data_IF_422898238178
#
_entry.id   IF_422898238178
#
_cell.length_a   1.000
_cell.length_b   1.000
_cell.length_c   1.000
_cell.angle_alpha   90.00
_cell.angle_beta   90.00
_cell.angle_gamma   90.00
#
_symmetry.space_group_name_H-M   'P 1'
#
loop_
_entity.id
_entity.type
_entity.pdbx_description
1 polymer ?
#
# COMPACT_ATOMS: atom_id res chain seq x y z
N UNK A 1 50.91 3.36 -38.45
CA UNK A 1 49.96 2.11 -38.89
C UNK A 1 49.73 1.03 -37.72
N UNK A 2 49.75 0.78 -36.77
CA UNK A 2 48.58 0.69 -36.36
C UNK A 2 48.13 -0.85 -36.58
N UNK A 3 48.81 -1.41 -35.29
CA UNK A 3 48.87 -2.95 -35.23
C UNK A 3 48.15 -3.56 -34.04
N UNK A 4 47.55 -4.48 -33.76
CA UNK A 4 46.81 -4.81 -32.70
C UNK A 4 47.31 -5.27 -31.30
N UNK A 5 46.48 -4.71 -30.30
CA UNK A 5 46.68 -4.94 -28.99
C UNK A 5 45.49 -5.63 -28.35
N UNK A 6 44.59 -6.67 -28.33
CA UNK A 6 43.81 -7.44 -28.05
C UNK A 6 44.55 -7.23 -26.56
N UNK A 7 43.39 -6.63 -25.65
CA UNK A 7 43.87 -6.78 -24.14
C UNK A 7 42.39 -7.20 -23.14
N UNK A 8 42.63 -8.53 -22.39
CA UNK A 8 42.03 -9.33 -21.93
C UNK A 8 40.98 -8.93 -20.61
N UNK A 9 39.88 -9.23 -20.91
CA UNK A 9 39.08 -9.23 -19.84
C UNK A 9 39.16 -10.08 -18.71
N UNK A 10 39.50 -9.55 -17.34
CA UNK A 10 39.24 -10.31 -16.26
C UNK A 10 37.97 -11.11 -15.78
N UNK A 11 37.84 -12.20 -15.82
CA UNK A 11 36.94 -12.89 -15.58
C UNK A 11 36.81 -13.01 -14.05
N UNK A 12 36.23 -11.48 -13.00
CA UNK A 12 35.94 -11.50 -11.50
C UNK A 12 34.87 -12.42 -11.36
N UNK A 13 34.92 -13.55 -11.31
CA UNK A 13 33.63 -14.75 -9.83
C UNK A 13 33.97 -14.36 -8.56
N UNK A 14 33.11 -13.29 -8.35
CA UNK A 14 32.88 -12.90 -7.10
C UNK A 14 31.59 -13.18 -7.01
N UNK A 15 31.73 -14.58 -5.82
CA UNK A 15 30.78 -14.92 -5.04
C UNK A 15 30.21 -13.49 -3.57
N UNK A 16 29.61 -12.92 -4.45
CA UNK A 16 28.41 -11.89 -3.39
C UNK A 16 27.35 -12.80 -2.85
N UNK A 17 27.74 -13.26 -1.42
CA UNK A 17 26.40 -13.21 -0.33
C UNK A 17 25.84 -11.42 -0.74
N UNK A 18 24.91 -11.48 -1.78
CA UNK A 18 24.40 -10.24 -2.04
C UNK A 18 22.81 -10.31 -0.47
N UNK A 19 23.14 -10.10 0.19
CA UNK A 19 22.24 -8.87 1.41
C UNK A 19 21.10 -8.88 0.81
N UNK A 20 19.80 -9.22 0.62
CA UNK A 20 18.94 -8.46 -0.47
C UNK A 20 18.91 -7.11 0.02
N UNK A 21 19.34 -6.12 -0.34
CA UNK A 21 18.65 -4.89 -0.55
C UNK A 21 17.61 -4.51 0.03
N UNK A 22 16.91 -3.78 1.02
CA UNK A 22 15.53 -3.94 1.15
C UNK A 22 14.80 -3.66 0.53
N UNK A 23 14.23 -4.04 -0.81
CA UNK A 23 13.73 -4.04 -1.64
C UNK A 23 12.32 -3.19 -1.45
N UNK A 24 12.03 -2.26 -2.22
CA UNK A 24 11.10 -1.61 -1.81
C UNK A 24 9.82 -1.94 -1.57
N UNK A 25 8.84 -1.67 -0.69
CA UNK A 25 7.74 -2.17 -0.23
C UNK A 25 6.58 -1.61 -1.27
N UNK A 26 5.38 -2.32 -1.33
CA UNK A 26 4.35 -1.38 -2.16
C UNK A 26 2.79 -2.18 -1.44
N UNK A 27 1.74 -1.07 -1.38
CA UNK A 27 0.43 -1.72 -1.35
C UNK A 27 -0.22 -1.63 -2.13
N UNK A 28 -1.50 -2.80 -2.61
CA UNK A 28 -2.32 -2.47 -3.89
C UNK A 28 -3.64 -2.09 -3.50
N UNK A 29 -4.09 -1.16 -4.59
CA UNK A 29 -5.52 -1.00 -4.39
C UNK A 29 -6.42 -1.30 -5.73
N UNK A 30 -7.50 -1.84 -5.32
CA UNK A 30 -8.09 -2.21 -6.06
C UNK A 30 -9.61 -2.39 -5.85
N UNK A 31 -10.87 -2.29 -6.50
CA UNK A 31 -12.09 -2.53 -6.66
C UNK A 31 -12.30 -4.08 -6.94
N UNK A 32 -13.18 -5.15 -6.13
CA UNK A 32 -13.94 -6.16 -7.03
C UNK A 32 -14.70 -6.76 -6.71
N UNK A 33 -15.35 -7.43 -7.32
CA UNK A 33 -16.73 -8.05 -6.67
C UNK A 33 -16.59 -8.94 -5.45
N UNK A 34 -17.59 -9.94 -5.21
CA UNK A 34 -17.37 -11.36 -4.34
C UNK A 34 -16.68 -12.23 -5.11
N UNK A 35 -16.96 -12.12 -6.38
CA UNK A 35 -15.77 -13.53 -7.07
C UNK A 35 -13.97 -12.97 -7.69
N UNK A 36 -13.73 -11.79 -6.77
CA UNK A 36 -13.20 -11.18 -6.87
C UNK A 36 -12.63 -10.80 -8.60
N UNK A 37 -13.53 -10.59 -9.24
CA UNK A 37 -13.88 -10.09 -10.39
C UNK A 37 -13.65 -8.46 -10.72
N UNK A 38 -12.75 -7.68 -11.27
CA UNK A 38 -12.00 -6.89 -11.19
C UNK A 38 -12.11 -5.71 -12.68
N UNK A 39 -12.66 -6.33 -13.80
CA UNK A 39 -12.52 -5.94 -14.92
C UNK A 39 -13.43 -6.74 -16.06
N UNK A 40 -14.16 -6.11 -17.14
CA UNK A 40 -14.39 -6.62 -18.72
C UNK A 40 -14.49 -5.62 -19.50
N UNK A 41 -13.73 -6.04 -20.45
CA UNK A 41 -13.64 -5.68 -21.84
C UNK A 41 -12.51 -4.98 -21.72
N UNK A 42 -11.98 -4.36 -20.60
CA UNK A 42 -10.48 -3.95 -20.35
C UNK A 42 -11.22 -2.27 -19.83
N UNK A 43 -12.46 -2.45 -19.07
CA UNK A 43 -13.47 -1.28 -18.11
C UNK A 43 -13.52 -1.52 -17.12
N UNK A 44 -13.87 -0.79 -15.90
CA UNK A 44 -14.37 -1.09 -14.61
C UNK A 44 -15.59 -1.56 -14.95
N UNK A 45 -16.73 -2.57 -14.96
CA UNK A 45 -18.03 -3.16 -15.13
C UNK A 45 -18.96 -1.80 -14.37
N UNK A 46 -18.80 -1.19 -13.49
CA UNK A 46 -19.17 -0.49 -12.68
C UNK A 46 -18.73 0.91 -12.70
N UNK A 47 -19.87 2.02 -12.33
CA UNK A 47 -19.49 3.30 -12.15
C UNK A 47 -19.54 4.04 -10.80
N UNK A 48 -18.43 3.91 -10.04
CA UNK A 48 -18.75 4.40 -8.94
C UNK A 48 -17.59 5.86 -8.33
N UNK A 49 -18.65 7.25 -8.77
CA UNK A 49 -17.21 8.06 -8.30
C UNK A 49 -17.02 8.08 -6.97
N UNK A 50 -17.66 7.47 -6.26
CA UNK A 50 -17.23 7.64 -4.03
C UNK A 50 -15.86 6.24 -4.29
N UNK A 51 -15.63 5.55 -5.14
CA UNK A 51 -14.58 4.90 -5.51
C UNK A 51 -13.62 5.29 -5.83
N UNK A 52 -13.77 5.94 -7.10
CA UNK A 52 -12.33 6.43 -7.80
C UNK A 52 -11.80 7.85 -7.31
N UNK A 53 -12.98 8.68 -6.14
CA UNK A 53 -12.25 9.25 -4.97
C UNK A 53 -11.67 9.33 -4.36
N UNK A 54 -12.19 7.42 -3.59
CA UNK A 54 -11.01 6.64 -2.54
C UNK A 54 -9.91 6.35 -2.92
N UNK A 55 -9.70 5.79 -4.70
CA UNK A 55 -8.94 5.51 -5.15
C UNK A 55 -7.63 6.60 -5.28
N UNK A 56 -7.88 7.78 -5.52
CA UNK A 56 -7.49 8.88 -5.49
C UNK A 56 -6.33 9.65 -4.40
N UNK A 57 -7.61 9.97 -3.25
CA UNK A 57 -7.17 10.10 -2.10
C UNK A 57 -6.08 9.20 -1.14
N UNK A 58 -6.32 7.94 -1.37
CA UNK A 58 -5.03 6.91 -1.12
C UNK A 58 -3.78 7.07 -1.76
N UNK A 59 -4.04 7.01 -2.91
CA UNK A 59 -2.78 7.21 -4.00
C UNK A 59 -2.28 8.50 -4.16
N UNK A 60 -2.78 9.48 -3.84
CA UNK A 60 -2.37 10.78 -4.31
C UNK A 60 -1.72 11.30 -2.67
N UNK A 61 -2.34 10.94 -1.53
CA UNK A 61 -2.03 11.96 -0.10
C UNK A 61 -0.58 10.80 0.29
N UNK A 62 0.12 12.13 0.48
CA UNK A 62 1.72 11.74 1.36
C UNK A 62 1.23 12.65 2.39
N UNK A 63 2.38 11.92 3.27
CA UNK A 63 2.85 12.25 5.23
C UNK A 63 3.55 13.43 4.86
N UNK A 64 4.61 14.07 3.71
CA UNK A 64 5.59 14.62 3.46
C UNK A 64 4.95 15.71 2.34
N UNK A 65 4.61 16.65 2.14
CA UNK A 65 4.53 17.26 1.04
C UNK A 65 5.18 17.82 0.18
N UNK A 66 6.48 17.34 0.52
CA UNK A 66 7.44 17.64 -0.95
C UNK A 66 7.50 16.13 -1.90
N UNK A 67 6.67 15.04 -1.44
CA UNK A 67 7.24 14.00 -2.01
C UNK A 67 5.84 13.44 -2.66
N UNK A 68 5.75 12.47 -3.42
CA UNK A 68 5.07 11.96 -4.25
C UNK A 68 4.44 10.66 -3.89
N UNK A 69 3.42 9.97 -4.37
CA UNK A 69 3.34 8.67 -4.19
C UNK A 69 3.90 7.79 -5.80
N UNK A 70 4.02 6.72 -5.89
CA UNK A 70 4.18 6.08 -7.74
C UNK A 70 2.95 5.14 -7.34
N UNK A 71 2.20 5.30 -8.78
CA UNK A 71 1.49 3.88 -9.06
C UNK A 71 1.91 3.03 -9.99
N UNK A 72 2.05 1.85 -9.89
CA UNK A 72 2.73 0.72 -10.67
C UNK A 72 1.36 0.10 -11.09
N UNK A 73 1.58 -0.22 -12.56
CA UNK A 73 -0.04 -0.49 -13.00
C UNK A 73 1.02 -1.21 -14.20
N UNK A 74 0.05 -2.56 -14.94
CA UNK A 74 0.16 -3.35 -16.30
C UNK A 74 0.00 -1.86 -17.25
N UNK A 75 -0.14 -2.44 -18.66
CA UNK A 75 0.48 -2.13 -20.01
C UNK A 75 -1.79 -1.78 -20.57
N UNK A 76 -2.56 -3.00 -20.28
CA UNK A 76 -3.90 -3.05 -20.30
C UNK A 76 -4.49 -2.14 -19.74
N UNK A 77 -4.00 -2.09 -17.91
CA UNK A 77 -4.78 -1.11 -17.27
C UNK A 77 -4.14 0.26 -17.72
N UNK A 78 -2.86 0.61 -17.83
CA UNK A 78 -2.84 2.26 -18.59
C UNK A 78 -3.81 2.69 -19.66
N UNK A 79 -3.57 1.89 -20.36
CA UNK A 79 -4.65 2.01 -21.42
C UNK A 79 -6.32 1.94 -21.26
N UNK A 80 -6.75 1.74 -20.14
CA UNK A 80 -8.16 1.61 -20.05
C UNK A 80 -8.46 2.91 -19.41
N UNK A 81 -7.28 3.50 -18.65
CA UNK A 81 -7.66 5.21 -18.18
C UNK A 81 -8.20 5.95 -18.95
N UNK A 82 -8.95 6.94 -19.08
CA UNK A 82 -9.89 7.64 -19.83
C UNK A 82 -8.33 8.67 -20.28
N UNK A 83 -8.22 9.00 -21.45
CA UNK A 83 -7.17 10.12 -22.43
C UNK A 83 -6.69 11.26 -21.51
N UNK A 84 -7.91 11.64 -20.96
CA UNK A 84 -7.97 13.33 -19.30
C UNK A 84 -7.19 13.15 -18.49
N UNK A 85 -7.53 11.91 -18.33
CA UNK A 85 -6.76 11.23 -16.88
C UNK A 85 -5.43 10.61 -16.83
N UNK A 86 -5.01 10.24 -18.12
CA UNK A 86 -3.50 9.85 -18.06
C UNK A 86 -2.66 11.12 -18.40
N UNK A 87 -1.58 11.11 -17.55
CA UNK A 87 -1.17 10.25 -16.32
C UNK A 87 -2.09 10.63 -15.63
N UNK A 88 -1.98 10.02 -14.43
CA UNK A 88 -2.60 10.35 -12.98
C UNK A 88 -1.67 11.50 -12.40
N UNK A 89 -2.61 12.63 -12.27
CA UNK A 89 -2.00 13.74 -11.64
C UNK A 89 -1.43 13.48 -10.84
N UNK A 90 -0.48 14.18 -9.83
CA UNK A 90 0.02 14.23 -9.09
C UNK A 90 0.67 12.79 -8.56
N UNK A 91 0.81 12.04 -9.11
CA UNK A 91 1.80 10.68 -9.11
C UNK A 91 3.02 10.51 -10.16
N UNK A 92 3.65 9.46 -9.69
CA UNK A 92 4.89 9.23 -10.64
C UNK A 92 3.80 7.95 -10.86
N UNK A 93 4.15 7.76 -12.70
CA UNK A 93 3.30 6.44 -13.27
C UNK A 93 4.01 5.74 -13.54
N UNK A 94 3.56 4.41 -13.30
CA UNK A 94 5.36 3.46 -13.80
C UNK A 94 4.42 2.18 -14.47
N UNK A 95 4.35 2.30 -15.87
CA UNK A 95 4.00 1.18 -16.57
C UNK A 95 4.57 -0.10 -16.83
N UNK A 96 4.42 -1.11 -16.30
CA UNK A 96 5.01 -2.69 -16.65
C UNK A 96 4.74 -3.37 -17.98
N UNK A 97 5.48 -3.00 -18.81
CA UNK A 97 5.67 -3.55 -20.12
C UNK A 97 6.82 -4.66 -21.14
N UNK A 98 6.33 -5.17 -21.72
CA UNK A 98 7.58 -6.02 -22.02
C UNK A 98 8.23 -5.60 -23.13
N UNK A 99 7.15 -4.98 -23.96
CA UNK A 99 7.60 -4.46 -25.36
C UNK A 99 8.11 -3.01 -24.98
N UNK A 100 8.98 -2.92 -25.39
CA UNK A 100 10.84 -1.86 -25.30
C UNK A 100 10.24 -0.85 -25.89
N UNK A 101 9.62 -0.37 -27.10
CA UNK A 101 8.89 0.24 -27.68
C UNK A 101 7.07 0.87 -27.26
N UNK A 102 6.97 2.07 -26.62
CA UNK A 102 5.87 2.08 -26.09
C UNK A 102 6.12 3.28 -25.62
N UNK A 103 5.72 4.35 -26.96
CA UNK A 103 5.95 5.80 -27.15
C UNK A 103 5.41 6.64 -25.71
N UNK A 104 5.09 6.44 -24.73
CA UNK A 104 4.19 6.52 -23.61
C UNK A 104 5.77 7.16 -22.76
N UNK A 105 6.89 6.91 -23.11
CA UNK A 105 8.25 7.31 -22.24
C UNK A 105 8.57 8.95 -22.21
N UNK A 106 7.59 9.86 -23.00
CA UNK A 106 7.64 11.04 -23.29
C UNK A 106 6.82 11.95 -22.59
N UNK A 107 5.95 11.16 -21.65
CA UNK A 107 5.02 11.85 -20.98
C UNK A 107 5.86 12.25 -19.68
N UNK A 108 5.86 13.72 -19.24
CA UNK A 108 6.41 13.71 -17.53
C UNK A 108 5.53 13.12 -16.26
N UNK A 109 6.59 12.80 -15.57
CA UNK A 109 5.97 11.58 -14.35
C UNK A 109 5.42 10.09 -14.59
N UNK A 110 5.81 10.05 -15.87
CA UNK A 110 5.54 8.53 -16.43
C UNK A 110 6.81 7.86 -16.52
N UNK A 111 7.23 6.77 -16.45
CA UNK A 111 8.11 5.62 -16.30
C UNK A 111 7.69 4.51 -16.58
N UNK A 112 8.81 3.72 -17.46
CA UNK A 112 8.09 1.99 -18.13
C UNK A 112 9.49 1.33 -17.64
N UNK A 113 8.70 0.07 -16.98
CA UNK A 113 9.58 -0.88 -17.00
C UNK A 113 9.12 -2.17 -16.85
N UNK A 114 10.38 -3.18 -16.85
CA UNK A 114 10.54 -4.65 -17.73
C UNK A 114 9.34 -5.41 -17.21
N UNK A 115 9.73 -5.14 -15.54
CA UNK A 115 8.74 -6.27 -14.60
C UNK A 115 8.51 -5.38 -13.27
N UNK A 116 8.10 -5.78 -12.22
CA UNK A 116 7.53 -5.94 -10.93
C UNK A 116 9.05 -5.32 -10.18
N UNK A 117 10.28 -5.96 -10.41
CA UNK A 117 11.26 -6.22 -9.75
C UNK A 117 12.28 -4.98 -10.24
N UNK A 118 12.11 -4.70 -11.45
CA UNK A 118 12.54 -3.35 -11.82
C UNK A 118 12.19 -2.16 -11.61
N UNK A 119 10.42 -2.28 -11.31
CA UNK A 119 10.21 -0.86 -11.22
C UNK A 119 10.41 -0.75 -9.73
N UNK A 120 10.26 -1.67 -8.58
CA UNK A 120 10.79 -1.62 -7.49
C UNK A 120 12.40 -1.28 -7.14
N UNK A 121 13.36 -2.41 -7.74
CA UNK A 121 14.94 -1.77 -7.48
C UNK A 121 14.49 0.24 -8.20
N UNK A 122 13.73 0.19 -9.35
CA UNK A 122 14.01 1.63 -9.78
C UNK A 122 14.07 2.91 -8.70
N UNK A 123 12.62 2.38 -8.40
CA UNK A 123 12.17 2.95 -7.25
C UNK A 123 12.62 3.08 -5.35
N UNK A 124 13.63 2.23 -5.35
CA UNK A 124 14.76 2.57 -4.31
C UNK A 124 15.80 2.75 -4.74
N UNK A 125 16.14 3.16 -5.54
CA UNK A 125 17.07 4.25 -6.28
C UNK A 125 17.11 5.42 -5.91
N UNK A 126 18.05 6.11 -6.39
CA UNK A 126 18.03 7.83 -6.63
C UNK A 126 17.30 8.12 -7.68
N UNK A 127 16.62 9.20 -8.10
CA UNK A 127 16.02 10.39 -7.07
C UNK A 127 14.99 10.11 -6.53
N UNK A 128 14.34 8.28 -6.90
CA UNK A 128 13.02 8.24 -6.10
C UNK A 128 12.66 7.85 -5.29
N UNK A 129 13.82 7.44 -4.47
CA UNK A 129 14.09 6.82 -3.14
C UNK A 129 13.94 8.00 -2.02
N UNK A 130 14.08 9.03 -2.58
CA UNK A 130 14.16 10.30 -1.47
C UNK A 130 12.41 11.21 -2.16
N UNK A 131 12.12 11.29 -3.47
CA UNK A 131 10.75 12.33 -3.71
C UNK A 131 9.89 11.19 -3.77
N UNK A 132 9.42 9.76 -3.61
CA UNK A 132 8.32 8.97 -3.00
C UNK A 132 8.28 8.77 -1.90
N UNK A 133 7.42 8.81 -1.77
CA UNK A 133 7.11 7.76 0.00
C UNK A 133 6.13 6.65 -0.05
N UNK A 134 5.30 6.75 -1.12
CA UNK A 134 4.83 5.04 -0.66
C UNK A 134 4.58 4.74 -2.48
N UNK A 135 4.33 3.48 -2.46
CA UNK A 135 4.11 2.52 -3.96
C UNK A 135 2.98 1.92 -3.42
N UNK A 136 2.14 2.17 -4.77
CA UNK A 136 0.56 1.06 -5.15
C UNK A 136 0.95 0.63 -6.03
N UNK A 137 0.37 -0.73 -6.13
CA UNK A 137 0.21 -1.82 -7.34
C UNK A 137 -1.46 -1.52 -7.71
N UNK A 138 -1.86 -1.22 -8.77
CA UNK A 138 -3.41 -0.60 -8.99
C UNK A 138 -3.99 -1.45 -10.34
N UNK A 139 -3.08 -2.75 -10.37
CA UNK A 139 -3.36 -3.82 -11.74
C UNK A 139 -2.87 -3.42 -12.62
N UNK A 140 -3.30 -4.63 -13.76
CA UNK A 140 -4.47 -5.40 -13.85
C UNK A 140 -4.39 -6.89 -13.95
N UNK A 141 -5.28 -7.80 -14.05
CA UNK A 141 -5.30 -9.31 -13.01
C UNK A 141 -4.08 -9.55 -13.02
N UNK A 142 -3.29 -9.49 -14.35
CA UNK A 142 -1.62 -10.22 -14.26
C UNK A 142 -0.82 -10.16 -13.33
N UNK A 143 -0.50 -8.68 -12.94
CA UNK A 143 0.26 -7.72 -12.10
C UNK A 143 -0.17 -8.24 -10.91
N UNK A 144 -1.77 -8.01 -10.56
CA UNK A 144 -2.20 -8.51 -8.98
C UNK A 144 -2.07 -9.70 -8.63
N UNK A 145 -2.05 -11.03 -9.59
CA UNK A 145 -1.35 -12.65 -9.86
C UNK A 145 -0.49 -12.45 -8.83
N UNK A 146 0.86 -12.00 -9.68
CA UNK A 146 1.86 -11.96 -8.94
C UNK A 146 2.24 -10.85 -7.63
N UNK A 147 1.64 -10.17 -7.56
CA UNK A 147 2.41 -9.08 -6.25
C UNK A 147 1.55 -9.19 -4.98
N UNK A 148 -0.14 -9.32 -5.08
CA UNK A 148 -1.16 -9.02 -4.08
C UNK A 148 -0.89 -10.13 -2.56
N UNK A 149 -0.63 -11.38 -2.93
CA UNK A 149 -0.01 -11.96 -1.64
C UNK A 149 1.50 -12.57 -1.99
N UNK A 150 2.27 -11.15 -2.57
CA UNK A 150 3.80 -11.44 -2.58
C UNK A 150 4.16 -10.90 -1.20
N UNK A 151 5.55 -11.23 -0.50
CA UNK A 151 6.24 -10.46 0.63
C UNK A 151 6.18 -9.19 0.80
N UNK A 152 6.52 -8.33 -0.71
CA UNK A 152 6.42 -7.03 -0.65
C UNK A 152 5.16 -6.27 -0.70
N UNK A 153 4.29 -6.95 -0.60
CA UNK A 153 2.87 -6.27 -0.56
C UNK A 153 2.30 -6.20 1.14
N UNK A 154 2.39 -4.80 1.51
CA UNK A 154 2.19 -4.90 3.10
C UNK A 154 0.84 -4.73 3.15
N UNK A 155 0.17 -4.20 2.27
CA UNK A 155 -1.48 -3.93 2.94
C UNK A 155 -2.37 -3.79 1.42
N UNK A 156 -3.33 -4.23 1.32
CA UNK A 156 -4.75 -4.25 0.39
C UNK A 156 -5.75 -3.21 0.83
N UNK A 157 -5.72 -2.10 -0.32
CA UNK A 157 -7.05 -0.96 0.58
C UNK A 157 -7.73 -2.05 -0.89
N UNK A 158 -9.21 -2.80 -0.22
CA UNK A 158 -10.06 -3.14 -1.40
C UNK A 158 -11.75 -2.48 -1.76
N UNK A 159 -12.41 -2.19 -2.19
CA UNK A 159 -13.51 -1.65 -2.05
C UNK A 159 -14.43 -2.97 -2.53
N UNK A 160 -14.96 -3.57 -1.61
CA UNK A 160 -15.54 -4.64 -2.01
C UNK A 160 -17.12 -4.63 -2.12
N UNK A 161 -17.33 -4.77 -3.71
CA UNK A 161 -18.56 -4.99 -4.48
C UNK A 161 -19.42 -5.70 -4.28
N UNK A 162 -20.57 -5.98 -3.00
CA UNK A 162 -21.52 -6.84 -3.38
C UNK A 162 -22.62 -6.51 -3.99
N UNK A 163 -22.10 -6.93 -5.67
CA UNK A 163 -23.25 -6.90 -6.73
C UNK A 163 -22.68 -8.17 -7.51
N UNK A 164 -23.37 -8.77 -8.31
CA UNK A 164 -22.86 -10.23 -9.09
C UNK A 164 -22.76 -8.89 -10.36
N UNK A 165 -21.24 -8.93 -10.64
CA UNK A 165 -21.13 -8.21 -12.16
C UNK A 165 -20.85 -9.53 -13.11
N UNK A 166 -20.85 -9.44 -14.48
CA UNK A 166 -20.12 -10.47 -15.07
C UNK A 166 -18.30 -9.67 -15.41
N UNK A 167 -17.80 -10.48 -15.20
CA UNK A 167 -16.11 -9.70 -15.56
C UNK A 167 -15.56 -11.13 -16.08
N UNK A 168 -14.33 -10.58 -16.68
CA UNK A 168 -13.22 -11.42 -18.07
C UNK A 168 -11.73 -11.45 -16.87
N UNK A 169 -11.71 -10.20 -16.12
CA UNK A 169 -10.59 -10.48 -15.17
C UNK A 169 -10.51 -10.28 -14.25
N UNK A 170 -9.81 -11.42 -13.27
CA UNK A 170 -10.02 -11.63 -11.75
C UNK A 170 -8.46 -10.90 -11.09
N UNK A 171 -8.53 -11.13 -10.26
CA UNK A 171 -7.60 -10.58 -8.57
C UNK A 171 -7.70 -12.10 -8.28
N UNK A 172 -6.36 -12.71 -7.27
CA UNK A 172 -6.52 -14.18 -6.80
C UNK A 172 -7.24 -13.39 -5.41
N UNK A 173 -7.45 -14.44 -4.97
CA UNK A 173 -8.07 -14.42 -3.52
C UNK A 173 -6.71 -13.59 -2.27
N UNK A 174 -7.35 -12.85 -1.54
CA UNK A 174 -6.38 -12.22 -0.12
C UNK A 174 -6.47 -13.59 0.48
N UNK A 175 -5.02 -13.84 0.70
CA UNK A 175 -4.29 -14.60 1.38
C UNK A 175 -5.05 -14.21 3.33
N UNK A 176 -5.97 -14.60 3.77
CA UNK A 176 -6.25 -14.76 5.12
C UNK A 176 -5.58 -15.39 6.23
N UNK A 177 -4.29 -16.25 6.11
CA UNK A 177 -3.33 -16.48 6.90
C UNK A 177 -2.10 -15.41 7.16
N UNK A 178 -2.12 -14.58 6.02
CA UNK A 178 -1.19 -13.74 5.50
C UNK A 178 -1.80 -12.49 6.07
N UNK A 179 -3.16 -12.03 5.50
CA UNK A 179 -3.70 -10.72 5.92
C UNK A 179 -5.07 -10.82 6.82
N UNK A 180 -4.96 -9.92 7.52
CA UNK A 180 -6.03 -9.63 9.00
C UNK A 180 -6.32 -8.38 8.07
N UNK A 181 -7.96 -7.87 8.04
CA UNK A 181 -8.53 -6.80 8.24
C UNK A 181 -8.11 -5.82 9.20
N UNK A 182 -7.88 -4.67 8.97
CA UNK A 182 -7.69 -3.74 9.48
C UNK A 182 -8.53 -2.11 10.11
N UNK A 183 -9.48 -2.12 8.63
CA UNK A 183 -10.35 -1.31 8.63
C UNK A 183 -11.76 -1.60 8.09
N UNK A 184 -12.86 -1.30 8.11
CA UNK A 184 -13.97 -1.80 7.45
C UNK A 184 -14.96 -0.40 7.44
N UNK A 185 -15.47 0.38 6.19
CA UNK A 185 -16.13 1.50 6.49
C UNK A 185 -17.22 0.62 6.47
N UNK A 186 -18.48 1.52 6.80
CA UNK A 186 -19.87 1.27 7.01
C UNK A 186 -19.99 0.96 5.20
N UNK A 187 -21.43 0.08 4.89
CA UNK A 187 -21.49 0.01 3.89
C UNK A 187 -22.16 0.90 3.06
N UNK A 188 -21.66 1.33 1.75
CA UNK A 188 -22.76 2.26 0.84
C UNK A 188 -23.09 2.31 -0.07
N UNK A 189 -23.98 2.56 -0.57
CA UNK A 189 -25.08 2.47 -1.67
C UNK A 189 -24.96 3.59 -2.76
N UNK A 190 -24.16 3.36 -4.07
CA UNK A 190 -24.23 4.56 -4.65
C UNK A 190 -24.81 3.60 -6.72
N UNK A 191 -25.49 4.18 -7.07
CA UNK A 191 -25.90 3.58 -8.40
C UNK A 191 -26.48 2.72 -8.26
N UNK A 192 -27.20 1.70 -7.22
CA UNK A 192 -28.12 0.16 -6.95
C UNK A 192 -26.60 -0.46 -7.01
N UNK A 193 -25.28 0.45 -6.19
CA UNK A 193 -24.52 -0.71 -5.93
C UNK A 193 -24.21 -0.74 -4.56
N UNK A 194 -23.88 -1.82 -3.62
CA UNK A 194 -23.84 -1.89 -2.03
C UNK A 194 -22.38 -2.27 -2.30
N UNK A 195 -21.41 -1.49 -1.33
CA UNK A 195 -20.01 -1.80 -1.18
C UNK A 195 -18.93 -1.19 -0.32
N UNK A 196 -18.38 -1.69 0.44
CA UNK A 196 -17.33 -1.71 1.38
C UNK A 196 -16.08 -0.52 0.68
N UNK A 197 -15.19 0.01 1.44
CA UNK A 197 -13.98 0.05 1.89
C UNK A 197 -13.38 -0.68 2.83
N UNK A 198 -12.33 -1.56 2.59
CA UNK A 198 -12.13 -2.43 3.63
C UNK A 198 -10.24 -2.66 3.62
N UNK A 199 -9.33 -2.31 4.32
CA UNK A 199 -8.25 -2.31 3.98
C UNK A 199 -7.82 -3.92 5.19
N UNK A 200 -7.09 -4.10 4.23
CA UNK A 200 -6.14 -5.50 4.97
C UNK A 200 -4.30 -4.98 5.24
N UNK A 201 -3.98 -6.04 6.07
CA UNK A 201 -2.71 -5.58 6.38
C UNK A 201 -2.07 -6.69 6.25
N UNK A 202 -0.69 -6.85 5.88
CA UNK A 202 0.46 -8.19 6.31
C UNK A 202 0.72 -8.33 7.71
N UNK A 203 -0.29 -9.31 7.94
CA UNK A 203 0.49 -9.65 9.61
C UNK A 203 2.19 -10.27 9.04
N UNK A 204 2.72 -9.28 10.48
CA UNK A 204 4.24 -10.24 10.57
C UNK A 204 4.38 -11.10 11.16
N UNK A 205 3.81 -12.49 11.15
CA UNK A 205 4.39 -13.07 12.59
C UNK A 205 5.80 -12.92 13.14
N UNK A 206 6.20 -12.71 13.89
CA UNK A 206 7.53 -12.28 14.69
C UNK A 206 7.77 -13.27 15.73
N UNK A 207 7.80 -14.36 13.96
CA UNK A 207 8.35 -16.56 14.66
C UNK A 207 10.05 -15.90 15.01
N UNK A 208 10.70 -16.10 16.16
CA UNK A 208 11.74 -16.43 16.65
C UNK A 208 12.67 -16.25 16.11
N UNK A 209 13.50 -15.54 16.62
CA UNK A 209 15.26 -14.56 16.88
C UNK A 209 15.05 -14.92 18.62
N UNK A 210 14.65 -15.43 19.09
CA UNK A 210 15.26 -16.38 21.02
C UNK A 210 15.79 -17.18 20.49
N UNK A 211 16.40 -17.74 19.49
CA UNK A 211 16.57 -18.82 19.50
C UNK A 211 18.58 -18.45 19.25
N UNK A 212 18.95 -17.59 19.65
CA UNK A 212 20.35 -17.78 19.56
C UNK A 212 21.22 -17.10 21.30
N UNK A 213 21.09 -18.13 22.01
CA UNK A 213 21.84 -17.79 23.68
C UNK A 213 23.06 -17.45 23.13
N UNK A 214 23.41 -16.91 23.99
CA UNK A 214 24.73 -16.00 24.08
C UNK A 214 25.47 -14.80 23.58
N UNK A 215 24.96 -13.58 24.24
CA UNK A 215 26.53 -13.36 24.71
C UNK A 215 25.45 -11.73 25.34
N UNK A 216 26.23 -11.48 26.24
CA UNK A 216 26.08 -10.10 26.92
C UNK A 216 25.78 -9.11 26.51
N UNK A 217 25.09 -7.99 26.74
CA UNK A 217 25.13 -6.45 27.29
C UNK A 217 24.02 -5.66 27.50
N UNK A 218 24.04 -5.35 29.21
CA UNK A 218 23.53 -3.96 29.85
C UNK A 218 22.16 -3.82 29.31
N UNK A 219 21.22 -4.01 29.60
CA UNK A 219 19.54 -3.10 29.62
C UNK A 219 19.15 -1.77 30.49
N UNK A 220 19.56 -0.61 29.60
CA UNK A 220 18.93 0.77 30.09
C UNK A 220 17.55 0.57 29.98
N UNK A 221 17.14 1.19 31.46
CA UNK A 221 15.35 0.94 31.40
C UNK A 221 14.76 1.61 30.99
N UNK A 222 13.79 2.03 29.85
CA UNK A 222 12.57 2.74 29.82
C UNK A 222 11.31 2.23 29.22
N UNK A 223 10.34 2.02 29.62
CA UNK A 223 9.66 1.34 29.18
C UNK A 223 8.39 2.48 28.17
N UNK A 224 8.81 2.08 27.17
CA UNK A 224 8.15 2.92 25.98
C UNK A 224 7.10 2.10 25.30
N UNK A 225 6.39 1.40 26.12
CA UNK A 225 5.14 0.18 25.15
C UNK A 225 4.26 0.41 24.53
N UNK A 226 3.81 1.70 24.49
CA UNK A 226 3.23 2.35 23.47
C UNK A 226 3.43 3.00 22.18
N UNK A 227 4.88 2.99 22.04
CA UNK A 227 5.68 3.33 20.43
C UNK A 227 5.87 2.33 19.83
N UNK A 228 5.88 0.92 20.34
CA UNK A 228 6.43 0.05 19.77
C UNK A 228 4.97 -0.58 18.56
N UNK A 229 3.81 -0.57 18.69
CA UNK A 229 2.81 -1.18 17.70
C UNK A 229 2.57 0.04 16.90
N UNK A 230 2.74 1.38 16.77
CA UNK A 230 2.16 2.68 16.28
C UNK A 230 3.45 2.24 15.11
N UNK A 231 4.77 2.33 15.47
CA UNK A 231 5.80 2.06 14.39
C UNK A 231 5.55 1.05 13.50
N UNK A 232 5.16 0.11 14.07
CA UNK A 232 4.83 -1.50 12.76
C UNK A 232 3.87 -0.97 12.09
N UNK A 233 3.16 -0.09 11.59
CA UNK A 233 2.57 0.17 10.61
C UNK A 233 2.47 1.71 10.14
N UNK A 234 3.26 2.29 10.49
CA UNK A 234 3.71 3.86 9.74
C UNK A 234 3.23 3.62 7.92
N UNK A 235 3.60 2.67 7.47
CA UNK A 235 3.23 2.47 6.01
C UNK A 235 2.52 2.80 5.80
N UNK A 236 0.70 2.52 6.70
CA UNK A 236 -0.19 2.62 6.19
C UNK A 236 -0.45 4.41 5.54
N UNK A 237 -1.34 4.96 4.66
CA UNK A 237 -1.93 6.10 4.71
C UNK A 237 -2.62 6.84 5.90
N UNK A 238 -1.87 8.04 6.39
CA UNK A 238 -2.29 8.70 7.45
C UNK A 238 -3.81 8.42 7.45
N UNK A 239 -4.50 8.60 6.26
CA UNK A 239 -6.04 8.51 6.19
C UNK A 239 -6.64 7.18 6.83
N UNK A 240 -6.00 6.25 6.59
CA UNK A 240 -6.34 4.36 7.00
C UNK A 240 -5.90 4.28 8.91
N UNK A 241 -4.54 4.95 9.03
CA UNK A 241 -4.19 4.07 10.08
C UNK A 241 -4.86 4.79 11.25
N UNK A 242 -5.72 6.27 10.98
CA UNK A 242 -6.64 6.96 12.37
C UNK A 242 -8.01 6.15 11.87
N UNK A 243 -8.53 4.76 11.10
CA UNK A 243 -9.19 4.42 10.95
C UNK A 243 -9.53 3.36 11.83
N UNK A 244 -8.46 2.65 12.63
CA UNK A 244 -8.70 1.10 13.32
C UNK A 244 -9.50 1.62 14.35
N UNK A 245 -10.34 0.36 14.57
CA UNK A 245 -11.36 0.36 15.66
C UNK A 245 -10.43 0.41 16.87
N UNK A 246 -9.59 -0.29 17.39
CA UNK A 246 -8.90 -0.29 18.57
C UNK A 246 -8.39 1.27 19.02
N UNK A 247 -7.89 1.85 17.66
CA UNK A 247 -6.71 3.58 17.93
C UNK A 247 -7.78 4.28 18.41
N UNK A 248 -9.27 4.36 17.68
CA UNK A 248 -10.20 5.32 18.02
C UNK A 248 -10.93 5.48 18.63
N UNK A 249 -11.14 3.81 20.07
CA UNK A 249 -11.45 3.82 21.09
C UNK A 249 -10.31 4.30 21.96
N UNK A 250 -9.15 4.19 22.07
CA UNK A 250 -7.95 4.52 22.62
C UNK A 250 -7.69 6.24 22.85
N UNK A 251 -7.78 6.31 21.65
CA UNK A 251 -7.82 8.33 21.52
C UNK A 251 -9.07 8.57 21.61
N UNK A 252 -10.42 8.20 22.02
CA UNK A 252 -11.25 8.86 22.69
C UNK A 252 -10.87 8.78 24.05
N UNK A 253 -10.22 7.43 24.93
CA UNK A 253 -10.08 7.55 26.40
C UNK A 253 -8.82 8.59 26.44
N UNK A 254 -8.31 8.45 25.60
CA UNK A 254 -7.08 9.82 26.22
C UNK A 254 -7.79 10.67 26.10
N UNK A 255 -8.32 11.27 25.07
CA UNK A 255 -9.32 12.61 25.45
C UNK A 255 -9.99 13.13 26.29
N UNK A 256 -10.85 11.85 27.03
CA UNK A 256 -11.50 11.87 28.11
C UNK A 256 -10.65 12.35 29.16
N UNK A 257 -9.19 11.78 29.07
CA UNK A 257 -8.40 11.70 30.09
C UNK A 257 -7.81 12.66 30.37
N UNK A 258 -7.86 13.82 29.30
CA UNK A 258 -6.31 14.60 29.12
C UNK A 258 -7.80 16.10 28.95
N UNK A 259 -9.12 16.05 28.81
CA UNK A 259 -9.45 17.16 28.22
C UNK A 259 -11.06 16.79 28.98
N UNK A 260 -11.22 15.72 29.76
CA UNK A 260 -12.71 15.64 29.94
C UNK A 260 -13.13 16.75 31.29
N UNK A 261 -14.23 16.98 31.51
CA UNK A 261 -14.82 17.89 32.90
C UNK A 261 -15.05 16.45 33.96
N UNK A 262 -14.37 16.93 35.03
CA UNK A 262 -14.62 16.09 36.23
C UNK A 262 -16.59 16.38 37.12
N UNK A 263 -16.99 15.61 37.30
CA UNK A 263 -18.51 15.69 37.96
C UNK A 263 -18.89 14.28 38.84
N UNK A 264 -18.79 14.86 39.95
CA UNK A 264 -19.86 14.01 40.80
C UNK A 264 -20.72 13.20 40.35
N UNK A 265 -20.90 11.55 40.68
CA UNK A 265 -21.78 10.44 40.50
C UNK A 265 -22.50 10.34 41.47
N UNK A 266 -23.76 9.14 41.49
CA UNK A 266 -24.07 8.54 42.07
C UNK A 266 -24.05 7.70 42.80
N UNK A 267 -22.42 7.21 42.75
CA UNK A 267 -21.71 6.18 43.18
C UNK A 267 -20.69 7.09 44.37
N UNK A 268 -20.51 8.06 44.46
CA UNK A 268 -19.56 8.82 44.89
C UNK A 268 -18.40 8.73 44.68
N UNK A 269 -18.01 7.69 43.69
CA UNK A 269 -16.22 8.04 43.16
C UNK A 269 -15.90 8.93 41.89
N UNK A 270 -16.99 9.88 41.79
CA UNK A 270 -16.62 10.91 40.75
C UNK A 270 -16.61 10.17 39.09
N UNK A 271 -16.40 10.77 38.31
CA UNK A 271 -16.23 10.56 36.94
C UNK A 271 -15.29 11.87 36.01
N UNK A 272 -14.52 11.41 35.20
CA UNK A 272 -14.02 12.33 34.19
C UNK A 272 -15.41 11.99 32.73
N UNK A 273 -15.65 13.02 31.82
CA UNK A 273 -16.67 12.80 30.80
C UNK A 273 -16.64 13.67 29.76
N UNK A 274 -16.81 13.75 28.74
CA UNK A 274 -16.92 14.48 27.87
C UNK A 274 -18.00 13.84 27.28
N UNK A 275 -18.56 15.20 26.66
CA UNK A 275 -20.08 14.76 25.31
C UNK A 275 -19.48 15.15 24.14
N UNK A 276 -20.25 14.38 23.30
CA UNK A 276 -20.63 14.13 22.00
C UNK A 276 -19.34 13.77 21.14
N UNK A 277 -18.71 13.08 21.62
CA UNK A 277 -17.55 12.27 21.12
C UNK A 277 -17.97 11.13 20.13
N UNK A 278 -17.52 11.44 19.05
CA UNK A 278 -17.52 10.93 17.67
C UNK A 278 -16.17 10.22 16.83
#
# INVERSE_FOLDING_TARGET
MSADTMMNVPNGNGNGNAQPDPQRTYQVVVAATKDMGIGKDGKLPWNLPSDLKFFKDITLTTSDSGKKNAVIMGRKTWESIPLKNQPLPGRLNVVLTRSGSFDIATAENVVICGSMTSALELLAASPYCLSIEKVFVIGGGQILRESLNAAGCDAIHITEIEKNIECDTFMPAIDTAVFQPWYSSFPMVENDIRYCFTTYVRVRTSTIEHLCQNCDLVVDNKPDTGKFEVKKFSFLPKMIFRKHEEYLYLNMIQDIISGGNLKDDRTGTGTLSMFGCQ
#
